data_IF_724574839963
#
_entry.id   IF_724574839963
#
_cell.length_a   1.000
_cell.length_b   1.000
_cell.length_c   1.000
_cell.angle_alpha   90.00
_cell.angle_beta   90.00
_cell.angle_gamma   90.00
#
_symmetry.space_group_name_H-M   'P 1'
#
loop_
_entity.id
_entity.type
_entity.pdbx_description
1 polymer ?
#
# COMPACT_ATOMS: atom_id res chain seq x y z
N UNK A 1 24.67 -56.04 -18.49
CA UNK A 1 24.33 -56.44 -17.51
C UNK A 1 23.47 -55.25 -16.64
N UNK A 2 22.44 -55.15 -16.65
CA UNK A 2 21.22 -54.47 -16.34
C UNK A 2 20.91 -55.18 -15.19
N UNK A 3 21.11 -54.20 -13.74
CA UNK A 3 20.98 -54.23 -12.29
C UNK A 3 19.93 -53.31 -11.59
N UNK A 4 18.39 -54.02 -11.89
CA UNK A 4 17.11 -53.20 -11.58
C UNK A 4 16.98 -53.21 -10.06
N UNK A 5 17.25 -51.84 -9.70
CA UNK A 5 16.74 -51.78 -7.79
C UNK A 5 15.18 -51.48 -7.60
N UNK A 6 14.69 -52.67 -7.17
CA UNK A 6 13.20 -52.10 -7.21
C UNK A 6 12.83 -51.71 -5.83
N UNK A 7 12.76 -50.45 -5.78
CA UNK A 7 12.64 -49.73 -4.46
C UNK A 7 10.71 -49.90 -3.96
N UNK A 8 11.01 -51.00 -2.57
CA UNK A 8 10.07 -51.25 -1.90
C UNK A 8 9.17 -49.97 -1.13
N UNK A 9 8.17 -49.52 -1.48
CA UNK A 9 7.34 -48.70 -0.73
C UNK A 9 6.58 -49.82 0.18
N UNK A 10 7.51 -49.16 1.88
CA UNK A 10 6.54 -49.33 2.93
C UNK A 10 5.45 -48.29 3.51
N UNK A 11 4.29 -48.81 3.14
CA UNK A 11 3.04 -48.34 3.61
C UNK A 11 3.20 -48.36 5.08
N UNK A 12 3.23 -47.24 5.98
CA UNK A 12 2.60 -47.16 7.68
C UNK A 12 1.49 -46.42 7.07
N UNK A 13 0.55 -47.78 7.62
CA UNK A 13 -0.99 -46.98 8.42
C UNK A 13 -0.78 -46.68 9.62
N UNK A 14 -0.92 -45.08 9.83
CA UNK A 14 -1.40 -44.82 11.33
C UNK A 14 -2.70 -44.71 11.74
N UNK A 15 -2.70 -45.42 12.75
CA UNK A 15 -4.32 -45.92 13.27
C UNK A 15 -4.91 -44.44 13.94
N UNK A 16 -6.04 -43.81 13.28
CA UNK A 16 -6.49 -42.87 13.35
C UNK A 16 -7.68 -43.17 15.01
N UNK A 17 -7.30 -42.29 16.34
CA UNK A 17 -7.76 -42.60 17.36
C UNK A 17 -8.86 -42.05 17.65
N UNK A 18 -9.86 -42.06 16.97
CA UNK A 18 -11.54 -41.98 17.29
C UNK A 18 -11.83 -41.57 18.87
N UNK A 19 -11.31 -40.47 19.45
CA UNK A 19 -12.22 -39.69 20.18
C UNK A 19 -13.58 -38.96 20.75
N UNK A 20 -14.07 -39.83 21.57
CA UNK A 20 -15.86 -39.84 21.68
C UNK A 20 -15.97 -38.32 22.82
N UNK A 21 -15.87 -37.39 21.66
CA UNK A 21 -16.52 -36.28 22.38
C UNK A 21 -17.83 -35.97 22.76
N UNK A 22 -17.39 -36.13 24.61
CA UNK A 22 -19.17 -35.56 25.41
C UNK A 22 -19.79 -34.79 24.97
N UNK A 23 -20.92 -34.43 24.54
CA UNK A 23 -21.65 -33.41 24.46
C UNK A 23 -21.51 -32.58 26.17
N UNK A 24 -21.16 -31.15 25.58
CA UNK A 24 -21.12 -30.49 26.85
C UNK A 24 -22.73 -29.53 26.27
N UNK A 25 -23.27 -29.31 27.49
CA UNK A 25 -24.33 -28.21 27.05
C UNK A 25 -24.19 -27.01 26.49
N UNK A 26 -24.45 -26.75 25.64
CA UNK A 26 -24.55 -25.27 24.88
C UNK A 26 -25.04 -24.08 25.21
N UNK A 27 -24.09 -23.36 26.40
CA UNK A 27 -24.23 -22.13 27.08
C UNK A 27 -24.33 -21.27 25.94
N UNK A 28 -25.52 -20.33 25.19
CA UNK A 28 -25.42 -19.46 24.67
C UNK A 28 -24.93 -18.47 24.89
N UNK A 29 -23.60 -17.54 25.23
CA UNK A 29 -23.91 -16.68 25.32
C UNK A 29 -24.81 -15.62 24.24
N UNK A 30 -25.10 -14.77 24.68
CA UNK A 30 -25.94 -13.66 23.79
C UNK A 30 -24.51 -12.79 23.37
N UNK A 31 -23.63 -12.55 22.97
CA UNK A 31 -22.40 -11.49 22.37
C UNK A 31 -23.52 -10.34 21.82
N UNK A 32 -23.86 -9.74 22.75
CA UNK A 32 -24.54 -7.88 22.24
C UNK A 32 -23.64 -7.97 20.73
N UNK A 33 -24.12 -7.19 20.25
CA UNK A 33 -23.64 -6.66 18.72
C UNK A 33 -22.16 -5.39 19.66
N UNK A 34 -21.39 -5.74 19.30
CA UNK A 34 -20.43 -4.82 19.63
C UNK A 34 -20.62 -3.93 18.29
N UNK A 35 -21.13 -2.39 18.59
CA UNK A 35 -20.88 -1.72 17.60
C UNK A 35 -19.51 -1.10 17.04
N UNK A 36 -19.32 -2.12 16.30
CA UNK A 36 -17.69 -2.23 14.87
C UNK A 36 -17.40 -0.90 14.85
N UNK A 37 -16.51 0.15 14.94
CA UNK A 37 -15.92 1.38 15.06
C UNK A 37 -15.92 1.06 13.21
N UNK A 38 -16.07 2.69 12.57
CA UNK A 38 -15.97 2.71 11.29
C UNK A 38 -14.69 2.51 11.04
N UNK A 39 -14.85 1.57 10.03
CA UNK A 39 -13.02 1.61 9.33
C UNK A 39 -12.49 2.76 8.68
N UNK A 40 -11.00 2.95 8.82
CA UNK A 40 -10.03 4.08 7.95
C UNK A 40 -10.19 3.71 6.58
N UNK A 41 -10.89 4.38 5.76
CA UNK A 41 -10.62 4.30 4.73
C UNK A 41 -9.54 4.78 4.13
N UNK A 42 -8.70 3.64 3.54
CA UNK A 42 -7.35 3.90 2.97
C UNK A 42 -7.21 3.78 1.37
N UNK A 43 -6.90 4.43 0.57
CA UNK A 43 -5.97 4.07 -0.83
C UNK A 43 -4.75 4.25 -1.13
N UNK A 44 -3.96 3.07 -1.89
CA UNK A 44 -2.49 2.99 -2.34
C UNK A 44 -2.39 3.06 -3.49
N UNK A 45 -1.67 4.61 -3.82
CA UNK A 45 -1.46 4.94 -5.54
C UNK A 45 -0.06 4.64 -5.66
N UNK A 46 0.43 4.50 -7.02
CA UNK A 46 1.24 3.89 -7.25
C UNK A 46 1.38 4.84 -9.34
N UNK A 47 2.96 5.94 -8.78
CA UNK A 47 2.97 6.63 -10.39
C UNK A 47 4.21 5.88 -10.76
N UNK A 48 5.08 6.93 -11.06
CA UNK A 48 5.81 6.31 -11.68
C UNK A 48 7.28 6.01 -10.97
N UNK A 49 7.64 4.83 -10.69
CA UNK A 49 8.95 4.26 -10.04
C UNK A 49 8.98 2.90 -9.91
N UNK A 50 9.63 2.15 -9.26
CA UNK A 50 10.34 0.42 -9.39
C UNK A 50 9.03 -0.41 -8.33
N UNK A 51 7.94 0.04 -7.61
CA UNK A 51 7.29 -0.22 -7.12
C UNK A 51 7.37 -0.64 -5.80
N UNK A 52 8.98 -1.03 -5.82
CA UNK A 52 9.52 -1.99 -3.96
C UNK A 52 8.57 -1.47 -2.61
N UNK A 53 8.17 0.39 -2.66
CA UNK A 53 7.94 0.74 -1.44
C UNK A 53 6.10 -0.26 -1.40
N UNK A 54 5.66 -0.60 -2.67
CA UNK A 54 4.30 -1.24 -2.67
C UNK A 54 5.17 -2.91 -1.84
N UNK A 55 5.90 -3.30 -2.64
CA UNK A 55 6.25 -4.70 -1.66
C UNK A 55 6.53 -4.78 -0.14
N UNK A 56 7.62 -3.88 0.09
CA UNK A 56 7.66 -3.40 1.52
C UNK A 56 6.25 -3.53 2.42
N UNK A 57 5.51 -2.36 1.88
CA UNK A 57 4.18 -2.40 2.09
C UNK A 57 3.10 -3.67 2.18
N UNK A 58 3.15 -4.57 1.59
CA UNK A 58 2.75 -5.74 1.22
C UNK A 58 3.49 -6.76 2.23
N UNK A 59 4.82 -7.16 2.34
CA UNK A 59 5.31 -7.27 3.44
C UNK A 59 4.85 -6.98 5.07
N UNK A 60 5.09 -5.59 5.50
CA UNK A 60 4.86 -4.88 6.60
C UNK A 60 2.95 -5.53 6.77
N UNK A 61 2.20 -5.37 6.26
CA UNK A 61 0.43 -6.04 5.79
C UNK A 61 0.45 -7.31 6.66
N UNK A 62 1.47 -8.05 5.87
CA UNK A 62 0.85 -9.97 5.88
C UNK A 62 1.62 -9.84 7.71
N UNK A 63 2.75 -9.13 8.00
CA UNK A 63 2.94 -9.15 9.30
C UNK A 63 1.88 -8.90 10.74
N UNK A 64 1.29 -7.14 10.03
CA UNK A 64 0.01 -7.24 10.86
C UNK A 64 -1.07 -6.68 10.59
N UNK A 65 -1.19 -7.95 9.46
CA UNK A 65 -2.39 -8.64 8.90
C UNK A 65 -4.10 -8.39 9.99
N UNK A 66 -3.65 -9.32 10.61
CA UNK A 66 -4.99 -9.97 12.03
C UNK A 66 -5.32 -8.64 12.67
N UNK A 67 -4.51 -7.22 12.98
CA UNK A 67 -4.71 -5.90 13.26
C UNK A 67 -5.45 -5.01 11.97
N UNK A 68 -4.65 -4.88 11.19
CA UNK A 68 -5.09 -4.03 9.87
C UNK A 68 -6.40 -4.41 9.66
N UNK A 69 -7.10 -5.97 9.35
CA UNK A 69 -8.02 -6.22 8.41
C UNK A 69 -9.28 -5.64 9.37
N UNK A 70 -9.29 -5.06 11.06
CA UNK A 70 -10.41 -4.68 11.59
C UNK A 70 -10.03 -3.34 11.80
N UNK A 71 -8.64 -2.29 11.34
CA UNK A 71 -8.54 -0.91 11.55
C UNK A 71 -8.96 -0.29 10.05
N UNK A 72 -8.86 -1.50 8.83
CA UNK A 72 -8.45 -0.44 7.44
C UNK A 72 -10.13 -0.87 6.75
N UNK A 73 -9.86 -0.43 5.68
CA UNK A 73 -11.07 -0.52 4.65
C UNK A 73 -9.85 -0.38 3.35
N UNK A 74 -9.36 -1.05 2.85
CA UNK A 74 -8.78 -0.79 1.53
C UNK A 74 -9.65 -0.43 0.22
N UNK A 75 -10.04 1.12 -0.10
CA UNK A 75 -10.54 0.79 -1.13
C UNK A 75 -9.99 1.32 -2.72
N UNK A 76 -8.60 1.29 -2.39
CA UNK A 76 -8.02 1.19 -3.73
C UNK A 76 -6.57 0.81 -3.57
N UNK A 77 -6.09 -0.08 -3.96
CA UNK A 77 -4.53 -0.79 -3.51
C UNK A 77 -4.51 -1.93 -5.28
N UNK A 78 -4.03 -1.60 -6.25
CA UNK A 78 -4.12 -2.34 -7.36
C UNK A 78 -3.32 -3.59 -6.99
N UNK A 79 -2.39 -3.64 -6.20
CA UNK A 79 -1.33 -4.64 -6.40
C UNK A 79 -2.18 -5.55 -5.77
N UNK A 80 -2.96 -5.20 -4.53
CA UNK A 80 -3.84 -6.28 -3.73
C UNK A 80 -5.66 -7.11 -4.23
N UNK A 81 -6.05 -6.11 -4.53
CA UNK A 81 -7.44 -6.44 -5.38
C UNK A 81 -7.87 -6.00 -6.66
N UNK A 82 -8.81 -6.36 -7.10
CA UNK A 82 -9.13 -5.97 -8.36
C UNK A 82 -10.64 -4.95 -8.41
N UNK A 83 -11.00 -4.95 -7.09
CA UNK A 83 -11.95 -4.08 -7.35
C UNK A 83 -11.45 -2.60 -6.77
N UNK A 84 -11.38 -1.87 -7.68
CA UNK A 84 -10.73 -0.20 -6.49
C UNK A 84 -11.26 1.03 -7.03
N UNK A 85 -12.22 1.81 -6.10
CA UNK A 85 -12.62 2.72 -6.22
C UNK A 85 -12.29 3.78 -5.84
N UNK A 86 -12.15 5.67 -5.76
CA UNK A 86 -11.40 6.48 -6.39
C UNK A 86 -12.82 7.33 -5.72
N UNK A 87 -13.20 7.50 -4.33
CA UNK A 87 -14.17 7.77 -3.56
C UNK A 87 -13.64 8.86 -2.47
N UNK A 88 -14.03 8.41 -1.76
CA UNK A 88 -13.46 9.37 -0.04
C UNK A 88 -12.56 8.19 0.60
N UNK A 89 -11.01 9.25 1.17
CA UNK A 89 -10.35 8.24 1.93
C UNK A 89 -9.65 9.27 3.01
N UNK A 90 -9.79 8.69 4.20
CA UNK A 90 -9.19 8.57 5.30
C UNK A 90 -7.52 9.08 4.86
N UNK A 91 -7.13 8.39 4.23
CA UNK A 91 -5.52 8.05 4.43
C UNK A 91 -5.48 7.84 2.37
N UNK A 92 -4.68 8.48 2.19
CA UNK A 92 -4.28 8.39 0.54
C UNK A 92 -2.51 8.25 0.62
N UNK A 93 -1.91 6.78 0.71
CA UNK A 93 -0.47 6.85 0.33
C UNK A 93 -0.44 7.09 -1.31
N UNK A 94 0.73 7.50 -1.57
CA UNK A 94 1.10 8.30 -3.00
C UNK A 94 2.58 7.66 -3.00
N UNK A 95 2.61 6.36 -3.80
CA UNK A 95 3.87 5.97 -4.22
C UNK A 95 4.51 6.62 -5.89
N UNK A 96 6.25 6.45 -6.09
CA UNK A 96 6.17 7.60 -7.03
C UNK A 96 5.87 8.54 -7.51
N UNK A 97 6.98 9.17 -8.66
CA UNK A 97 6.82 10.24 -9.04
C UNK A 97 6.27 11.38 -9.87
N UNK A 98 5.81 12.23 -9.94
CA UNK A 98 4.63 12.59 -11.13
C UNK A 98 5.35 12.96 -12.35
N UNK A 99 5.46 12.48 -13.43
CA UNK A 99 5.84 12.17 -14.71
C UNK A 99 5.18 12.71 -15.82
N UNK A 100 3.80 12.83 -15.76
CA UNK A 100 2.97 13.53 -17.17
C UNK A 100 2.06 13.91 -16.39
N UNK A 101 1.13 15.03 -17.39
CA UNK A 101 -0.19 15.96 -16.92
C UNK A 101 -1.28 15.26 -16.60
N UNK A 102 -1.41 13.87 -16.37
CA UNK A 102 -2.67 12.92 -16.35
C UNK A 102 -1.73 12.87 -15.15
N UNK A 103 -0.68 12.20 -14.78
CA UNK A 103 -0.38 11.70 -13.24
C UNK A 103 -0.54 13.26 -12.28
N UNK A 104 -0.58 14.34 -13.25
CA UNK A 104 -0.84 15.39 -11.84
C UNK A 104 -2.26 15.86 -11.51
N UNK A 105 -3.06 15.31 -12.55
CA UNK A 105 -4.65 15.60 -12.66
C UNK A 105 -5.06 14.69 -11.43
N UNK A 106 -4.59 13.58 -11.84
CA UNK A 106 -4.84 12.40 -10.86
C UNK A 106 -4.58 12.65 -9.61
N UNK A 107 -3.42 12.99 -9.05
CA UNK A 107 -2.71 13.38 -7.58
C UNK A 107 -3.89 14.62 -7.10
N UNK A 108 -4.22 15.44 -8.26
CA UNK A 108 -5.24 16.75 -7.51
C UNK A 108 -6.52 15.67 -6.98
N UNK A 109 -6.78 15.29 -7.82
CA UNK A 109 -8.25 14.18 -7.65
C UNK A 109 -8.10 13.53 -6.66
N UNK A 110 -7.38 12.87 -6.54
CA UNK A 110 -6.88 12.14 -5.11
C UNK A 110 -6.73 12.83 -4.15
N UNK A 111 -6.04 13.95 -4.34
CA UNK A 111 -5.63 15.15 -2.72
C UNK A 111 -6.96 15.90 -2.40
N UNK A 112 -8.07 15.80 -3.44
CA UNK A 112 -9.32 16.74 -2.98
C UNK A 112 -10.27 15.77 -2.60
N UNK A 113 -9.96 14.54 -2.70
CA UNK A 113 -10.98 13.02 -1.59
C UNK A 113 -10.14 12.23 -0.75
N UNK A 114 -9.05 13.00 -0.36
CA UNK A 114 -8.55 12.40 0.44
C UNK A 114 -8.63 13.42 2.34
N UNK A 115 -8.57 13.48 3.45
CA UNK A 115 -8.45 14.11 4.31
C UNK A 115 -6.67 13.71 4.88
N UNK A 116 -5.74 12.86 4.61
CA UNK A 116 -4.61 12.75 4.64
C UNK A 116 -4.16 12.26 3.45
N UNK A 117 -2.46 12.91 3.07
CA UNK A 117 -2.15 12.20 2.04
C UNK A 117 -0.31 12.28 2.15
N UNK A 118 0.13 11.06 2.08
CA UNK A 118 1.73 10.50 2.41
C UNK A 118 2.15 10.41 1.55
N UNK A 119 3.26 10.84 1.05
CA UNK A 119 3.87 10.36 0.41
C UNK A 119 5.05 9.41 0.46
N UNK A 120 5.17 8.44 0.03
CA UNK A 120 5.89 6.90 0.38
C UNK A 120 6.93 6.80 -0.87
N UNK A 121 8.47 6.75 -0.58
CA UNK A 121 9.68 6.54 -0.74
C UNK A 121 10.03 7.71 -1.16
N UNK A 122 11.18 7.49 -2.24
CA UNK A 122 12.34 8.58 -2.62
C UNK A 122 11.47 9.37 -3.98
N UNK A 123 10.85 8.36 -4.46
CA UNK A 123 10.59 8.97 -6.14
C UNK A 123 9.34 10.03 -5.63
N UNK A 124 8.35 9.78 -4.43
CA UNK A 124 7.65 10.59 -4.46
C UNK A 124 8.30 11.86 -3.34
N UNK A 125 8.96 11.30 -2.40
CA UNK A 125 9.22 12.67 -1.47
C UNK A 125 10.56 13.62 -2.06
N UNK A 126 11.41 12.82 -3.05
CA UNK A 126 12.05 13.95 -3.67
C UNK A 126 12.30 14.02 -4.97
N UNK A 127 11.56 12.85 -5.84
CA UNK A 127 11.58 12.85 -7.30
C UNK A 127 12.75 11.93 -7.74
N UNK A 128 13.50 11.15 -6.89
CA UNK A 128 14.64 10.20 -7.40
C UNK A 128 14.21 9.00 -6.96
N UNK A 129 15.02 7.92 -7.82
CA UNK A 129 15.54 8.52 -8.82
C UNK A 129 14.56 8.36 -9.89
N UNK A 130 13.70 8.26 -9.89
CA UNK A 130 12.89 8.49 -11.01
C UNK A 130 13.03 9.87 -12.14
N UNK A 131 13.27 11.04 -11.35
CA UNK A 131 13.75 12.36 -12.21
C UNK A 131 15.26 12.24 -12.61
N UNK A 132 15.84 11.59 -12.67
CA UNK A 132 17.68 11.80 -13.21
C UNK A 132 17.70 13.04 -14.49
N UNK A 133 16.49 12.42 -15.31
CA UNK A 133 16.50 13.44 -16.54
C UNK A 133 16.36 15.03 -16.41
N UNK A 134 16.39 14.81 -14.98
CA UNK A 134 15.89 16.86 -14.56
C UNK A 134 17.48 17.16 -14.45
N UNK A 135 18.36 16.24 -14.00
CA UNK A 135 19.35 16.41 -14.18
C UNK A 135 20.80 16.36 -15.54
N UNK A 136 20.30 15.85 -16.60
CA UNK A 136 20.74 15.80 -17.81
C UNK A 136 21.25 17.29 -18.32
N UNK A 137 22.17 17.57 -19.20
CA UNK A 137 22.73 18.40 -20.14
C UNK A 137 21.67 18.49 -21.15
N UNK A 138 21.87 19.74 -21.86
CA UNK A 138 21.10 19.89 -23.09
C UNK A 138 21.09 18.56 -24.19
N UNK A 139 22.39 18.13 -24.72
CA UNK A 139 22.61 17.25 -25.49
C UNK A 139 21.92 15.74 -25.49
N UNK A 140 21.91 15.70 -24.10
CA UNK A 140 21.19 14.38 -23.45
C UNK A 140 19.28 14.42 -23.48
N UNK A 141 18.82 15.90 -23.39
CA UNK A 141 18.14 16.30 -23.00
C UNK A 141 17.02 16.19 -24.85
N UNK A 142 17.65 16.53 -25.70
CA UNK A 142 17.53 17.11 -26.78
C UNK A 142 17.51 15.31 -27.63
N UNK A 143 18.09 14.18 -27.38
CA UNK A 143 18.52 12.67 -27.61
C UNK A 143 17.03 12.08 -26.66
N UNK A 144 16.73 12.18 -25.86
CA UNK A 144 14.96 11.89 -25.25
C UNK A 144 13.94 12.71 -25.73
N UNK A 145 14.16 13.62 -26.22
CA UNK A 145 12.89 14.74 -26.35
C UNK A 145 11.39 13.83 -27.45
N UNK A 146 11.73 13.59 -28.25
CA UNK A 146 11.30 12.19 -29.05
C UNK A 146 10.37 11.36 -28.26
N UNK A 147 11.55 11.10 -27.05
CA UNK A 147 10.46 9.48 -26.21
C UNK A 147 9.23 10.41 -25.62
N UNK A 148 9.87 11.95 -24.86
CA UNK A 148 9.13 12.51 -23.97
C UNK A 148 7.88 12.86 -24.23
N UNK A 149 8.06 13.26 -26.01
CA UNK A 149 6.71 13.82 -26.49
C UNK A 149 5.76 12.60 -26.87
N UNK A 150 6.40 10.98 -27.44
CA UNK A 150 5.51 10.22 -28.00
C UNK A 150 4.91 9.44 -26.79
N UNK A 151 5.62 10.06 -25.40
CA UNK A 151 4.77 8.85 -23.95
C UNK A 151 4.01 10.25 -23.25
N UNK A 152 3.86 11.49 -23.45
CA UNK A 152 3.13 12.42 -23.62
C UNK A 152 3.69 13.13 -21.82
N UNK A 153 5.16 13.03 -22.27
CA UNK A 153 5.77 12.97 -20.63
C UNK A 153 6.18 14.44 -20.24
N UNK A 154 6.21 14.83 -18.55
CA UNK A 154 6.51 16.33 -18.52
C UNK A 154 8.36 16.27 -18.95
N UNK A 155 8.49 17.34 -19.32
CA UNK A 155 9.72 17.58 -19.35
C UNK A 155 10.49 17.53 -18.19
N UNK A 156 9.93 17.57 -17.29
CA UNK A 156 10.87 17.79 -15.91
C UNK A 156 9.83 16.70 -14.93
N UNK A 157 10.60 15.92 -14.20
CA UNK A 157 10.02 14.94 -13.26
C UNK A 157 9.20 15.54 -12.11
N UNK A 158 8.20 16.00 -11.00
CA UNK A 158 7.83 16.45 -10.24
C UNK A 158 8.02 15.30 -9.28
N UNK A 159 8.49 15.87 -7.59
CA UNK A 159 7.75 14.96 -6.61
C UNK A 159 6.28 15.27 -6.15
N UNK A 160 5.82 14.94 -5.05
CA UNK A 160 4.55 15.05 -5.08
C UNK A 160 3.89 16.25 -4.32
N UNK A 161 5.13 16.80 -3.50
CA UNK A 161 4.70 18.13 -2.97
C UNK A 161 4.97 19.44 -3.49
N UNK A 162 5.61 19.14 -5.33
CA UNK A 162 5.33 20.12 -6.07
C UNK A 162 3.76 20.07 -6.69
N UNK A 163 2.88 19.45 -6.30
CA UNK A 163 1.94 19.29 -7.58
C UNK A 163 0.54 19.77 -6.32
N UNK A 164 0.40 19.24 -4.93
CA UNK A 164 -0.01 18.88 -4.24
C UNK A 164 0.48 19.23 -2.38
N UNK A 165 -0.48 19.38 -1.13
CA UNK A 165 -0.35 19.26 -0.03
C UNK A 165 0.18 18.10 0.40
N UNK A 166 1.33 17.16 0.94
CA UNK A 166 1.19 16.36 1.41
C UNK A 166 1.26 16.29 3.23
N UNK A 167 0.68 16.07 3.94
CA UNK A 167 0.64 15.50 5.14
C UNK A 167 1.57 15.05 5.91
N UNK A 168 2.42 14.20 5.67
CA UNK A 168 3.78 13.20 5.73
C UNK A 168 3.98 12.50 5.05
N UNK A 169 5.21 12.47 4.94
CA UNK A 169 5.94 11.86 3.84
C UNK A 169 7.10 10.73 4.67
N UNK A 170 7.40 9.31 3.96
CA UNK A 170 8.43 8.03 4.55
C UNK A 170 9.04 8.39 3.20
N UNK A 171 10.38 8.58 3.46
CA UNK A 171 11.66 8.24 2.55
C UNK A 171 12.19 7.37 2.66
N UNK A 172 12.84 6.83 1.47
CA UNK A 172 13.85 5.36 1.39
C UNK A 172 13.61 4.98 -0.25
N UNK A 173 14.49 4.32 -0.65
CA UNK A 173 14.26 3.57 -1.82
C UNK A 173 14.83 2.26 -1.33
N UNK A 174 14.20 1.23 -1.16
CA UNK A 174 12.89 1.15 -0.73
C UNK A 174 12.42 1.76 0.87
N UNK A 175 11.37 2.29 1.05
CA UNK A 175 11.35 2.88 2.62
C UNK A 175 11.76 1.61 3.46
N UNK A 176 12.27 2.58 4.88
CA UNK A 176 12.22 1.70 6.49
C UNK A 176 10.71 1.15 6.64
N UNK A 177 10.50 -0.16 6.81
CA UNK A 177 9.53 -0.83 7.37
C UNK A 177 9.16 -0.08 8.80
N UNK A 178 9.59 0.40 9.94
CA UNK A 178 9.67 0.41 10.91
C UNK A 178 9.09 2.17 10.65
N UNK A 179 9.67 3.13 10.10
CA UNK A 179 9.02 4.47 9.59
C UNK A 179 7.94 4.32 8.91
N UNK A 180 7.97 3.31 8.44
CA UNK A 180 6.36 3.22 7.72
C UNK A 180 5.30 3.18 8.57
N UNK A 181 5.50 1.88 9.89
CA UNK A 181 4.75 1.96 10.73
C UNK A 181 4.55 3.27 11.81
N UNK A 182 5.46 3.65 12.07
CA UNK A 182 5.39 4.81 13.09
C UNK A 182 4.59 5.81 12.32
N UNK A 183 4.87 6.55 10.64
CA UNK A 183 4.15 7.43 10.08
C UNK A 183 2.59 6.81 10.06
N UNK A 184 2.17 5.61 10.22
CA UNK A 184 1.13 5.09 9.75
C UNK A 184 0.47 5.26 11.07
N UNK A 185 0.78 5.00 12.27
CA UNK A 185 0.19 4.85 13.26
C UNK A 185 0.16 6.19 14.09
N UNK A 186 1.16 7.14 13.75
CA UNK A 186 0.92 9.00 14.32
C UNK A 186 -0.41 9.21 13.32
N UNK A 187 -0.75 9.10 11.97
CA UNK A 187 -1.88 9.77 11.27
C UNK A 187 -3.10 9.05 11.26
N UNK A 188 -2.78 7.95 11.67
CA UNK A 188 -4.33 7.03 11.87
C UNK A 188 -4.83 7.54 13.81
N UNK A 189 -3.78 8.45 14.46
CA UNK A 189 -3.88 8.60 15.81
C UNK A 189 -4.44 10.26 15.47
N UNK A 190 -3.80 11.15 15.19
CA UNK A 190 -4.44 12.40 14.40
C UNK A 190 -5.70 11.93 13.86
N UNK A 191 -6.17 10.93 12.93
CA UNK A 191 -7.51 10.92 12.06
C UNK A 191 -8.37 10.45 14.06
N UNK A 192 -8.18 9.81 14.01
CA UNK A 192 -9.08 9.31 15.86
C UNK A 192 -9.22 10.83 16.66
N UNK A 193 -8.53 11.37 17.41
CA UNK A 193 -8.37 12.70 17.74
C UNK A 193 -9.53 13.61 16.78
N UNK A 194 -9.30 14.09 15.20
CA UNK A 194 -9.97 15.20 15.03
C UNK A 194 -11.19 14.19 15.22
N UNK A 195 -11.56 13.20 14.77
CA UNK A 195 -13.04 12.75 14.98
C UNK A 195 -13.75 12.67 16.56
N UNK A 196 -12.90 12.35 17.52
CA UNK A 196 -13.61 12.74 18.47
C UNK A 196 -13.52 14.20 19.07
N UNK A 197 -12.97 14.48 18.48
CA UNK A 197 -13.22 16.67 18.60
C UNK A 197 -14.58 16.94 17.90
N UNK A 198 -14.56 16.26 16.96
CA UNK A 198 -16.31 16.91 16.13
C UNK A 198 -17.45 16.00 16.59
N UNK A 199 -17.51 14.92 17.54
CA UNK A 199 -18.77 14.72 18.62
C UNK A 199 -18.61 15.58 19.77
N UNK A 200 -17.63 16.19 20.13
CA UNK A 200 -18.35 17.33 21.23
C UNK A 200 -18.76 18.99 20.81
#
# INVERSE_FOLDING_TARGET
>A
MKKTLMLQERKKSFPIRRSTFHHSTNTQISMSPQRKTPKIKIGWFTFSCCEDNTVVMTEVMNDHWQEWKELFDFRYARALQSKNVIDEFDIAFIEGAVTSENHGEKLKEIRAKSKKLVAVGACAVIGMPAGQRNAYKKKQKDEIEFLLTRFASLPKVLKVSDVVKVDAEVPGCPMDPNQFLEVVNRVVGELKKEAASKKL
#
